data_IF_396960395453
#
_entry.id   IF_396960395453
#
_cell.length_a   1.000
_cell.length_b   1.000
_cell.length_c   1.000
_cell.angle_alpha   90.00
_cell.angle_beta   90.00
_cell.angle_gamma   90.00
#
_symmetry.space_group_name_H-M   'P 1'
#
loop_
_entity.id
_entity.type
_entity.pdbx_description
1 polymer ?
#
# COMPACT_ATOMS: atom_id res chain seq x y z
N UNK A 1 -14.09 8.33 5.55
CA UNK A 1 -13.18 7.43 5.90
C UNK A 1 -14.51 6.14 5.04
N UNK A 2 -15.71 6.44 5.16
CA UNK A 2 -16.88 5.75 4.56
C UNK A 2 -16.90 5.36 2.75
N UNK A 3 -16.71 6.97 2.65
CA UNK A 3 -16.77 7.32 0.98
C UNK A 3 -15.44 6.55 0.15
N UNK A 4 -14.26 6.45 0.89
CA UNK A 4 -12.77 6.25 0.44
C UNK A 4 -13.24 4.53 -0.19
N UNK A 5 -13.27 4.25 1.07
CA UNK A 5 -13.23 2.58 1.11
C UNK A 5 -14.36 1.73 -0.13
N UNK A 6 -15.72 2.74 -0.15
CA UNK A 6 -16.53 2.44 -1.09
C UNK A 6 -16.52 2.79 -2.54
N UNK A 7 -14.95 3.87 -2.74
CA UNK A 7 -14.70 4.40 -3.76
C UNK A 7 -13.62 3.27 -4.04
N UNK A 8 -12.75 2.88 -3.39
CA UNK A 8 -11.38 1.94 -3.47
C UNK A 8 -12.38 0.38 -4.09
N UNK A 9 -13.60 0.30 -3.80
CA UNK A 9 -14.35 -1.23 -3.40
C UNK A 9 -15.19 -1.40 -5.31
N UNK A 10 -15.70 0.16 -5.07
CA UNK A 10 -16.30 0.05 -6.43
C UNK A 10 -15.51 0.39 -7.45
N UNK A 11 -14.24 1.55 -7.21
CA UNK A 11 -12.80 1.43 -8.79
C UNK A 11 -12.64 -0.46 -8.83
N UNK A 12 -11.82 -0.77 -7.71
CA UNK A 12 -11.69 -2.32 -8.05
C UNK A 12 -12.64 -3.66 -8.80
N UNK A 13 -14.37 -3.67 -8.18
CA UNK A 13 -14.95 -4.53 -8.34
C UNK A 13 -14.90 -4.00 -10.29
N UNK A 14 -15.58 -2.52 -10.30
CA UNK A 14 -15.83 -2.01 -11.82
C UNK A 14 -15.06 -2.32 -12.33
N UNK A 15 -13.64 -2.00 -12.12
CA UNK A 15 -12.48 -2.92 -13.06
C UNK A 15 -11.90 -3.65 -13.23
N UNK A 16 -12.63 -4.90 -12.33
CA UNK A 16 -12.53 -6.63 -12.28
C UNK A 16 -12.48 -6.82 -13.55
N UNK A 17 -13.78 -6.09 -14.04
CA UNK A 17 -14.67 -6.64 -15.47
C UNK A 17 -14.04 -6.18 -16.31
N UNK A 18 -13.62 -4.92 -16.67
CA UNK A 18 -12.78 -4.57 -17.88
C UNK A 18 -11.56 -5.42 -18.11
N UNK A 19 -10.73 -5.47 -16.76
CA UNK A 19 -9.60 -6.21 -16.67
C UNK A 19 -9.55 -7.33 -17.62
N UNK A 20 -10.31 -7.99 -16.74
CA UNK A 20 -11.13 -9.00 -17.08
C UNK A 20 -11.30 -9.78 -18.63
N UNK A 21 -11.79 -8.70 -18.70
CA UNK A 21 -12.40 -8.40 -20.79
C UNK A 21 -10.99 -8.18 -21.13
N UNK A 22 -10.44 -7.13 -21.09
CA UNK A 22 -8.76 -7.75 -21.76
C UNK A 22 -7.59 -8.42 -21.37
N UNK A 23 -7.55 -8.94 -20.21
CA UNK A 23 -6.69 -10.05 -20.28
C UNK A 23 -7.24 -11.38 -19.92
N UNK A 24 -8.59 -11.57 -20.86
CA UNK A 24 -8.93 -12.88 -20.41
C UNK A 24 -9.32 -13.61 -19.10
N UNK A 25 -9.29 -12.79 -17.87
CA UNK A 25 -9.48 -13.68 -16.29
C UNK A 25 -9.62 -12.59 -15.33
N UNK A 26 -11.33 -12.34 -15.17
CA UNK A 26 -11.70 -11.93 -13.61
C UNK A 26 -10.91 -12.75 -12.60
N UNK A 27 -11.22 -13.47 -12.19
CA UNK A 27 -10.38 -14.58 -11.61
C UNK A 27 -8.64 -14.20 -11.02
N UNK A 28 -8.18 -13.25 -11.35
CA UNK A 28 -6.55 -12.84 -11.85
C UNK A 28 -6.89 -11.66 -10.72
N UNK A 29 -7.84 -11.04 -10.57
CA UNK A 29 -7.73 -9.53 -10.02
C UNK A 29 -8.76 -10.13 -8.85
N UNK A 30 -9.63 -10.31 -8.61
CA UNK A 30 -9.67 -10.99 -7.11
C UNK A 30 -8.80 -11.71 -6.13
N UNK A 31 -7.82 -12.20 -6.97
CA UNK A 31 -6.44 -12.97 -6.22
C UNK A 31 -5.67 -12.70 -5.56
N UNK A 32 -5.19 -11.20 -6.19
CA UNK A 32 -4.23 -10.17 -5.70
C UNK A 32 -5.01 -9.04 -4.58
N UNK A 33 -6.18 -8.94 -4.04
CA UNK A 33 -6.80 -7.76 -3.00
C UNK A 33 -7.98 -8.95 -2.87
N UNK A 34 -8.49 -8.19 -1.68
CA UNK A 34 -9.41 -8.99 -0.74
C UNK A 34 -10.70 -8.67 -1.69
N UNK A 35 -11.37 -9.94 -1.63
CA UNK A 35 -12.58 -10.42 -2.34
C UNK A 35 -13.84 -10.37 -1.81
N UNK A 36 -13.70 -8.80 -0.92
CA UNK A 36 -14.92 -8.63 0.15
C UNK A 36 -13.91 -7.23 0.64
N UNK A 37 -14.87 -6.20 0.94
CA UNK A 37 -14.88 -4.97 1.18
C UNK A 37 -16.46 -4.64 1.50
N UNK A 38 -16.92 -4.90 2.99
CA UNK A 38 -17.84 -3.77 3.73
C UNK A 38 -17.70 -2.89 4.51
N UNK A 39 -18.42 -2.14 4.75
CA UNK A 39 -18.60 -1.45 6.12
C UNK A 39 -19.67 -0.96 6.97
N UNK A 40 -19.47 -1.28 8.19
CA UNK A 40 -20.56 -0.41 9.15
C UNK A 40 -20.34 0.95 10.09
N UNK A 41 -21.57 1.84 9.68
CA UNK A 41 -21.41 3.02 10.20
C UNK A 41 -21.98 3.22 11.99
N UNK A 42 -21.26 3.84 12.72
CA UNK A 42 -21.95 4.23 13.54
C UNK A 42 -22.57 3.15 14.80
N UNK A 43 -22.03 2.16 14.76
CA UNK A 43 -22.32 0.33 15.42
C UNK A 43 -22.32 0.95 17.30
N UNK A 44 -23.42 0.50 17.05
CA UNK A 44 -24.11 0.48 18.92
C UNK A 44 -23.36 -0.66 19.28
N UNK A 45 -22.57 0.00 20.05
CA UNK A 45 -21.78 -0.68 21.15
C UNK A 45 -22.47 -1.77 21.99
N UNK A 46 -23.88 -1.56 22.84
CA UNK A 46 -25.12 -1.85 23.49
C UNK A 46 -25.20 -3.28 23.01
N UNK A 47 -25.13 -3.60 21.54
CA UNK A 47 -25.40 -4.69 20.82
C UNK A 47 -24.08 -6.02 21.14
N UNK A 48 -23.15 -5.30 20.90
CA UNK A 48 -21.86 -6.38 20.72
C UNK A 48 -20.87 -6.01 21.69
N UNK A 49 -21.59 -5.90 23.45
CA UNK A 49 -20.95 -6.26 24.43
C UNK A 49 -20.45 -7.79 24.59
N UNK A 50 -19.31 -8.03 24.85
CA UNK A 50 -18.33 -7.67 25.54
C UNK A 50 -17.27 -6.93 24.09
N UNK A 51 -17.23 -7.13 23.16
CA UNK A 51 -16.41 -6.81 21.94
C UNK A 51 -15.95 -5.78 21.90
N UNK A 52 -16.93 -4.97 22.19
CA UNK A 52 -16.39 -3.46 21.63
C UNK A 52 -16.77 -2.12 23.39
N UNK A 53 -16.32 -3.04 24.11
CA UNK A 53 -16.18 -2.52 25.66
C UNK A 53 -15.01 -1.57 25.54
N UNK A 54 -14.18 -1.21 24.97
CA UNK A 54 -13.09 -0.76 24.39
C UNK A 54 -13.50 1.05 23.85
N UNK A 55 -14.47 0.87 22.98
CA UNK A 55 -15.01 1.75 22.63
C UNK A 55 -15.97 2.85 23.50
N UNK A 56 -16.21 2.72 24.49
CA UNK A 56 -17.55 2.90 25.60
C UNK A 56 -17.61 4.00 25.80
N UNK A 57 -15.81 4.71 25.68
CA UNK A 57 -15.99 6.22 26.56
C UNK A 57 -15.76 6.83 25.14
N UNK A 58 -15.36 6.54 24.02
CA UNK A 58 -15.29 7.46 23.05
C UNK A 58 -16.09 8.44 22.12
N UNK A 59 -15.86 9.69 22.20
CA UNK A 59 -16.51 10.66 21.85
C UNK A 59 -17.52 10.68 20.78
N UNK A 60 -17.27 9.46 20.13
CA UNK A 60 -17.94 9.32 18.84
C UNK A 60 -18.24 7.19 18.83
N UNK A 61 -19.75 7.00 17.83
CA UNK A 61 -19.70 5.57 17.88
C UNK A 61 -18.69 5.23 17.13
N UNK A 62 -17.92 4.01 17.14
CA UNK A 62 -17.30 3.09 16.22
C UNK A 62 -17.65 2.87 15.16
N UNK A 63 -16.86 3.21 13.75
CA UNK A 63 -17.51 2.46 12.47
C UNK A 63 -16.11 1.13 12.48
N UNK A 64 -16.94 0.30 11.16
CA UNK A 64 -15.51 -0.73 10.91
C UNK A 64 -15.95 -0.84 9.36
N UNK A 65 -14.43 -1.53 9.06
CA UNK A 65 -14.03 -1.59 7.35
C UNK A 65 -14.47 -3.42 8.20
N UNK A 66 -14.71 -4.02 6.79
CA UNK A 66 -15.42 -5.63 6.62
C UNK A 66 -14.75 -5.93 5.88
N UNK A 67 -13.39 -7.12 5.59
CA UNK A 67 -12.57 -7.41 4.60
C UNK A 67 -13.03 -8.88 4.65
N UNK A 68 -12.95 -9.41 3.55
CA UNK A 68 -12.32 -10.82 3.16
C UNK A 68 -11.44 -11.51 4.22
N UNK A 69 -11.69 -12.64 5.35
CA UNK A 69 -11.05 -13.47 5.96
C UNK A 69 -10.21 -14.27 5.47
N UNK A 70 -9.12 -13.63 5.66
CA UNK A 70 -7.73 -14.52 4.93
C UNK A 70 -6.97 -15.25 5.95
N UNK A 71 -7.19 -16.47 5.85
CA UNK A 71 -6.90 -17.84 6.58
C UNK A 71 -5.20 -17.79 6.82
N UNK A 72 -4.98 -17.51 8.05
CA UNK A 72 -3.41 -17.94 8.40
C UNK A 72 -2.66 -17.12 8.00
N UNK A 73 -2.75 -15.65 7.54
CA UNK A 73 -1.68 -15.10 6.49
C UNK A 73 -0.11 -14.88 6.92
N UNK A 74 0.28 -14.84 5.88
CA UNK A 74 1.85 -14.66 6.44
C UNK A 74 2.31 -13.34 5.39
N UNK A 75 3.11 -12.62 6.24
CA UNK A 75 3.41 -11.52 5.68
C UNK A 75 4.69 -11.55 4.95
N UNK A 76 4.88 -10.69 3.54
CA UNK A 76 5.83 -11.15 2.99
C UNK A 76 7.57 -10.12 3.54
N UNK A 77 8.23 -10.91 3.44
CA UNK A 77 9.39 -10.41 4.46
C UNK A 77 10.15 -11.37 3.25
N UNK A 78 11.87 -11.56 3.51
CA UNK A 78 13.04 -12.23 2.91
C UNK A 78 12.91 -13.72 3.50
N UNK A 79 12.13 -14.23 4.60
CA UNK A 79 11.45 -15.96 4.66
C UNK A 79 10.54 -16.06 4.28
N UNK A 80 9.59 -15.19 3.60
CA UNK A 80 8.67 -15.68 2.99
C UNK A 80 8.82 -15.21 1.48
N UNK A 81 9.74 -14.86 1.13
CA UNK A 81 10.01 -14.08 -0.41
C UNK A 81 10.17 -16.00 -0.98
N UNK A 82 9.79 -15.33 -2.40
CA UNK A 82 9.86 -16.32 -3.31
C UNK A 82 9.91 -15.34 -4.83
N UNK A 83 10.65 -16.19 -6.18
CA UNK A 83 10.30 -15.05 -7.55
C UNK A 83 9.21 -14.91 -7.48
N UNK A 84 8.50 -16.22 -7.40
CA UNK A 84 6.95 -16.30 -7.65
C UNK A 84 5.87 -15.29 -7.24
N UNK A 85 5.88 -15.44 -5.63
CA UNK A 85 5.60 -14.83 -4.76
C UNK A 85 5.70 -12.66 -5.21
N UNK A 86 6.84 -12.50 -5.44
CA UNK A 86 7.61 -11.17 -5.74
C UNK A 86 6.76 -11.19 -7.32
N UNK A 87 6.61 -11.79 -8.03
CA UNK A 87 6.10 -11.52 -9.38
C UNK A 87 5.02 -11.14 -8.90
N UNK A 88 4.68 -11.96 -8.39
CA UNK A 88 2.59 -11.63 -8.36
C UNK A 88 2.60 -10.45 -7.23
N UNK A 89 3.14 -10.14 -5.96
CA UNK A 89 3.18 -8.38 -5.99
C UNK A 89 3.47 -7.43 -6.63
N UNK A 90 4.22 -8.12 -7.78
CA UNK A 90 4.43 -6.97 -8.47
C UNK A 90 3.41 -6.68 -9.48
N UNK A 91 2.32 -7.56 -10.07
CA UNK A 91 1.14 -7.71 -10.46
C UNK A 91 0.53 -7.31 -10.16
N UNK A 92 -0.30 -7.11 -8.64
CA UNK A 92 -0.62 -6.85 -7.71
C UNK A 92 -0.81 -5.54 -7.90
N UNK A 93 0.19 -4.98 -7.56
CA UNK A 93 0.42 -3.18 -7.30
C UNK A 93 -0.01 -2.77 -9.10
N UNK A 94 0.30 -2.82 -9.70
CA UNK A 94 -0.02 -2.34 -11.05
C UNK A 94 -1.29 -2.57 -11.71
N UNK A 95 -2.16 -3.63 -11.01
CA UNK A 95 -3.44 -3.78 -10.88
C UNK A 95 -4.43 -2.73 -10.26
N UNK A 96 -3.72 -2.64 -9.15
CA UNK A 96 -4.15 -1.46 -8.22
C UNK A 96 -3.85 -0.05 -8.78
N UNK A 97 -2.91 0.00 -9.45
CA UNK A 97 -2.66 1.39 -10.48
C UNK A 97 -3.62 1.35 -11.55
N UNK A 98 -3.69 0.44 -12.46
CA UNK A 98 -4.62 -0.10 -13.52
C UNK A 98 -6.30 0.39 -13.17
N UNK A 99 -6.09 0.13 -12.11
CA UNK A 99 -7.64 0.97 -11.40
C UNK A 99 -7.97 1.96 -10.97
N UNK A 100 -6.79 2.44 -11.23
CA UNK A 100 -6.53 4.30 -10.90
C UNK A 100 -6.73 4.78 -9.43
N UNK A 101 -5.79 3.59 -8.96
CA UNK A 101 -5.51 3.90 -7.27
C UNK A 101 -3.99 3.72 -7.45
N UNK A 102 -3.61 4.71 -6.07
CA UNK A 102 -2.19 5.10 -5.93
C UNK A 102 -2.22 4.03 -4.22
N UNK A 103 -1.76 3.12 -3.91
CA UNK A 103 -1.64 2.91 -2.84
C UNK A 103 -0.86 3.23 -1.96
N UNK A 104 -0.07 4.43 -1.96
CA UNK A 104 1.07 5.39 -1.21
C UNK A 104 1.40 4.86 0.04
N UNK A 105 1.27 3.38 0.54
CA UNK A 105 2.04 2.66 1.49
C UNK A 105 2.57 1.56 0.58
N UNK A 106 3.06 0.98 -0.56
CA UNK A 106 3.68 -0.07 -1.00
C UNK A 106 4.74 -0.87 -0.21
N UNK A 107 4.59 -1.36 0.55
CA UNK A 107 5.61 -1.65 1.31
C UNK A 107 5.13 -3.70 1.65
N UNK A 108 6.28 -4.40 2.07
CA UNK A 108 6.33 -5.65 2.19
C UNK A 108 5.30 -5.84 3.09
N UNK A 109 5.32 -4.68 4.36
CA UNK A 109 4.35 -5.18 5.05
C UNK A 109 2.62 -4.96 4.92
N UNK A 110 2.50 -4.94 4.01
CA UNK A 110 0.91 -4.60 2.67
C UNK A 110 0.64 -5.79 2.42
N UNK A 111 1.52 -7.27 2.34
CA UNK A 111 1.57 -7.96 0.98
C UNK A 111 1.43 -8.83 2.00
N UNK A 112 0.48 -9.88 1.89
CA UNK A 112 -0.12 -10.96 2.74
C UNK A 112 0.12 -12.27 1.61
N UNK A 113 0.60 -13.12 2.29
CA UNK A 113 0.72 -14.86 1.43
C UNK A 113 -0.12 -15.31 2.51
N UNK A 114 -1.49 -15.88 1.81
CA UNK A 114 -2.46 -16.96 2.33
C UNK A 114 -2.59 -18.05 1.71
N UNK A 115 -1.59 -19.49 2.29
CA UNK A 115 -1.59 -20.55 2.18
C UNK A 115 -2.76 -21.40 1.82
N UNK A 116 -2.66 -22.03 0.88
CA UNK A 116 -3.59 -22.83 0.45
C UNK A 116 -3.60 -23.28 -0.73
N UNK A 117 -4.25 -24.35 -1.33
CA UNK A 117 -4.05 -25.67 -2.44
C UNK A 117 -3.88 -24.74 -3.78
N UNK A 118 -4.25 -22.99 -3.78
CA UNK A 118 -3.89 -22.07 -4.12
C UNK A 118 -3.36 -20.95 -3.75
N UNK A 119 -2.28 -20.45 -3.52
CA UNK A 119 -1.20 -19.55 -2.71
C UNK A 119 -1.75 -18.29 -3.55
N UNK A 120 -2.71 -17.67 -2.53
CA UNK A 120 -2.65 -16.13 -2.94
C UNK A 120 -1.46 -15.32 -2.39
N UNK A 121 -1.27 -14.31 -2.88
CA UNK A 121 -0.35 -12.83 -2.79
C UNK A 121 -1.30 -11.62 -2.82
N UNK A 122 -1.66 -11.10 -1.92
CA UNK A 122 -2.72 -10.25 -1.41
C UNK A 122 -2.37 -8.71 -0.68
N UNK A 123 -2.44 -7.66 -1.76
CA UNK A 123 -2.50 -6.00 -0.97
C UNK A 123 -3.11 -5.91 -0.14
N UNK A 124 -3.48 -5.34 0.97
CA UNK A 124 -3.73 -4.76 1.86
C UNK A 124 -3.73 -3.48 2.59
N UNK A 125 -4.33 -2.79 3.15
CA UNK A 125 -4.18 -1.59 3.82
C UNK A 125 -3.88 -0.27 3.11
N UNK A 126 -5.42 -0.47 2.33
CA UNK A 126 -5.64 0.69 1.30
C UNK A 126 -6.23 2.24 2.25
N UNK A 127 -6.36 2.40 3.84
CA UNK A 127 -6.47 3.62 3.98
C UNK A 127 -6.10 4.91 3.92
N UNK A 128 -4.98 5.00 3.40
CA UNK A 128 -4.72 5.93 2.56
C UNK A 128 -4.33 6.21 1.44
N UNK A 129 -4.96 5.13 0.53
CA UNK A 129 -4.92 5.30 -0.57
C UNK A 129 -5.86 6.38 -1.73
N UNK A 130 -4.74 6.39 -2.43
CA UNK A 130 -5.70 7.83 -3.73
C UNK A 130 -6.25 7.61 -4.77
N UNK A 131 -7.93 7.04 -4.39
CA UNK A 131 -8.63 7.32 -5.75
C UNK A 131 -8.76 8.12 -6.83
N UNK A 132 -8.59 8.06 -7.82
CA UNK A 132 -8.58 8.67 -9.10
C UNK A 132 -9.91 8.67 -9.90
N UNK A 133 -10.67 9.64 -9.81
CA UNK A 133 -12.34 9.01 -11.01
C UNK A 133 -12.02 8.41 -12.32
N UNK A 134 -10.79 8.80 -12.99
CA UNK A 134 -10.42 8.55 -14.34
C UNK A 134 -8.73 8.84 -14.42
N UNK A 135 -7.80 8.10 -15.52
CA UNK A 135 -7.03 8.65 -16.18
C UNK A 135 -6.96 10.18 -16.59
N UNK A 136 -7.79 10.83 -16.56
CA UNK A 136 -7.42 12.79 -17.03
C UNK A 136 -7.45 12.98 -15.23
N UNK A 137 -8.13 12.52 -14.41
CA UNK A 137 -7.48 12.82 -13.13
C UNK A 137 -6.50 12.51 -12.01
N UNK A 138 -5.73 11.68 -12.61
CA UNK A 138 -4.46 11.37 -12.12
C UNK A 138 -3.40 12.50 -12.36
N UNK A 139 -3.12 12.86 -13.66
CA UNK A 139 -2.47 14.01 -14.21
C UNK A 139 -1.11 13.47 -13.91
N UNK A 140 -0.13 14.55 -14.15
CA UNK A 140 1.22 13.81 -14.90
C UNK A 140 1.70 13.54 -12.93
N UNK A 141 1.53 14.20 -12.33
CA UNK A 141 2.25 13.51 -11.28
C UNK A 141 1.58 12.10 -10.62
N UNK A 142 0.03 12.32 -10.52
CA UNK A 142 -0.14 10.89 -10.13
C UNK A 142 0.32 9.95 -11.07
N UNK A 143 0.78 9.70 -12.35
CA UNK A 143 1.56 8.63 -13.08
C UNK A 143 2.91 8.96 -12.87
N UNK A 144 3.27 9.62 -12.34
CA UNK A 144 4.75 9.60 -11.87
C UNK A 144 4.72 8.83 -10.81
N UNK A 145 4.16 9.17 -9.51
CA UNK A 145 3.65 8.29 -8.31
C UNK A 145 3.17 7.18 -8.59
N UNK A 146 2.51 7.04 -9.17
CA UNK A 146 2.40 4.89 -9.27
C UNK A 146 3.12 4.25 -10.27
N UNK A 147 3.75 5.26 -11.34
CA UNK A 147 5.29 4.60 -11.98
C UNK A 147 6.00 4.24 -10.80
N UNK A 148 6.58 5.33 -9.90
CA UNK A 148 7.40 5.13 -8.92
C UNK A 148 7.04 3.77 -8.06
N UNK A 149 5.89 4.06 -7.55
CA UNK A 149 5.24 2.77 -6.45
C UNK A 149 5.54 1.42 -7.29
N UNK A 150 5.54 1.22 -8.62
CA UNK A 150 5.86 0.04 -9.05
C UNK A 150 7.42 -0.52 -8.84
N UNK A 151 8.06 0.92 -9.12
CA UNK A 151 9.69 0.62 -8.93
C UNK A 151 9.92 0.37 -7.60
N UNK A 152 9.23 1.35 -6.50
CA UNK A 152 9.76 0.66 -5.11
C UNK A 152 9.43 -0.75 -4.75
N UNK A 153 8.15 -1.13 -5.30
CA UNK A 153 7.96 -2.77 -5.33
C UNK A 153 8.61 -3.77 -5.92
N UNK A 154 9.54 -3.64 -6.84
CA UNK A 154 10.44 -3.61 -7.83
C UNK A 154 11.49 -3.91 -6.97
N UNK A 155 12.36 -2.70 -6.29
CA UNK A 155 13.39 -2.49 -5.58
C UNK A 155 13.24 -3.35 -4.55
N UNK A 156 12.40 -3.39 -3.53
CA UNK A 156 12.54 -4.12 -2.25
C UNK A 156 12.71 -5.50 -2.63
N UNK A 157 11.84 -6.40 -3.66
CA UNK A 157 11.99 -7.54 -4.17
C UNK A 157 12.96 -8.20 -4.32
N UNK A 158 14.17 -7.05 -4.68
CA UNK A 158 15.61 -7.69 -4.90
C UNK A 158 16.28 -7.18 -3.76
N UNK A 159 16.27 -6.38 -2.51
CA UNK A 159 17.00 -6.58 -1.35
C UNK A 159 16.18 -7.95 -0.37
N UNK A 160 14.74 -8.43 -0.70
CA UNK A 160 14.34 -9.41 0.10
C UNK A 160 14.85 -10.73 -0.83
N UNK A 161 15.40 -10.41 -2.12
CA UNK A 161 16.11 -12.00 -2.46
C UNK A 161 17.80 -12.56 -1.76
N UNK A 162 18.50 -10.34 -1.53
CA UNK A 162 19.80 -10.59 -1.53
C UNK A 162 19.36 -11.12 0.10
N UNK A 163 18.57 -10.75 1.23
CA UNK A 163 18.17 -11.12 2.23
C UNK A 163 18.10 -13.05 2.69
N UNK A 164 17.33 -12.91 2.00
CA UNK A 164 17.30 -14.83 1.70
C UNK A 164 18.54 -15.15 1.39
N UNK A 165 19.35 -15.07 0.94
CA UNK A 165 20.48 -15.43 0.22
C UNK A 165 21.44 -15.17 1.47
N UNK A 166 21.90 -14.52 2.39
CA UNK A 166 22.47 -14.12 3.35
C UNK A 166 22.30 -14.53 4.61
N UNK A 167 20.70 -15.21 4.61
CA UNK A 167 20.56 -15.34 5.99
C UNK A 167 19.36 -14.11 6.99
N UNK A 168 18.28 -14.73 7.60
CA UNK A 168 17.25 -13.43 7.89
C UNK A 168 18.15 -12.22 9.03
N UNK A 169 18.57 -11.27 8.54
CA UNK A 169 18.84 -10.24 9.65
C UNK A 169 18.41 -10.25 10.91
N UNK A 170 18.70 -9.64 11.85
CA UNK A 170 18.11 -9.57 13.59
C UNK A 170 16.80 -8.63 13.19
N UNK A 171 15.56 -9.03 14.10
CA UNK A 171 14.33 -9.11 13.98
C UNK A 171 14.32 -7.35 13.50
N UNK A 172 14.97 -6.18 14.45
CA UNK A 172 14.70 -4.77 14.34
C UNK A 172 14.75 -4.40 13.05
N UNK A 173 15.38 -5.05 12.03
CA UNK A 173 15.57 -4.34 10.76
C UNK A 173 14.85 -4.72 9.80
N UNK A 174 13.90 -5.95 10.34
CA UNK A 174 12.77 -6.14 9.30
C UNK A 174 11.46 -5.38 9.37
N UNK A 175 11.74 -4.06 10.21
CA UNK A 175 10.60 -3.62 10.64
C UNK A 175 10.59 -2.10 9.63
N UNK A 176 11.45 -1.65 9.66
CA UNK A 176 12.35 -0.27 8.94
C UNK A 176 12.52 -0.60 7.45
N UNK A 177 12.33 -1.67 6.92
CA UNK A 177 12.54 -1.33 5.26
C UNK A 177 14.21 -1.38 5.09
N UNK A 178 14.83 -0.93 5.90
CA UNK A 178 16.27 -0.49 6.08
C UNK A 178 17.51 -1.50 6.25
N UNK A 179 18.36 -2.02 5.64
CA UNK A 179 19.64 -2.83 6.12
C UNK A 179 20.48 -2.39 6.02
N UNK A 180 22.01 -2.56 7.05
CA UNK A 180 23.14 -2.06 7.53
C UNK A 180 24.46 -1.73 6.08
N UNK A 181 23.39 -2.47 5.26
CA UNK A 181 24.71 -2.37 4.12
C UNK A 181 24.61 -1.43 3.23
N UNK A 182 23.94 -0.40 2.85
CA UNK A 182 23.75 1.16 2.80
C UNK A 182 24.66 1.42 3.08
N UNK A 183 25.13 1.71 4.07
CA UNK A 183 26.44 2.90 4.55
C UNK A 183 27.28 2.50 4.38
N UNK A 184 28.36 1.60 3.20
CA UNK A 184 29.53 1.60 2.27
C UNK A 184 29.81 1.04 0.92
N UNK A 185 28.89 1.09 0.03
CA UNK A 185 29.26 0.88 -1.12
C UNK A 185 27.78 2.30 -1.96
N UNK A 186 29.00 3.56 -2.12
CA UNK A 186 27.96 4.15 -2.94
C UNK A 186 27.68 4.06 -4.43
N UNK A 187 26.73 3.52 -4.48
CA UNK A 187 26.15 3.23 -5.91
C UNK A 187 25.26 4.22 -6.35
N UNK A 188 24.99 4.46 -8.11
CA UNK A 188 23.43 5.25 -8.12
C UNK A 188 22.53 4.61 -7.55
N UNK A 189 21.90 3.51 -7.27
CA UNK A 189 21.07 3.06 -7.14
C UNK A 189 20.81 3.90 -5.07
N UNK A 190 21.22 4.35 -4.64
CA UNK A 190 21.40 4.67 -3.30
C UNK A 190 21.10 6.03 -3.47
N UNK A 191 21.14 6.99 -4.74
CA UNK A 191 20.62 8.15 -4.73
C UNK A 191 19.49 8.08 -5.45
N UNK A 192 18.68 7.05 -5.80
CA UNK A 192 16.87 7.14 -5.78
C UNK A 192 16.39 6.69 -4.36
N UNK A 193 17.18 5.98 -3.41
CA UNK A 193 16.37 6.02 -2.46
C UNK A 193 16.92 7.03 -0.99
N UNK A 194 17.76 7.55 -1.36
CA UNK A 194 18.18 8.70 -0.52
C UNK A 194 17.12 10.23 -1.28
N UNK A 195 17.12 10.03 -2.63
CA UNK A 195 16.12 11.23 -3.21
C UNK A 195 14.81 10.82 -2.84
N UNK A 196 14.21 9.37 -2.59
CA UNK A 196 12.98 9.32 -2.29
C UNK A 196 12.37 9.49 -0.81
N UNK A 197 13.72 9.25 -0.13
CA UNK A 197 13.28 9.43 1.77
C UNK A 197 13.48 11.01 1.58
N UNK A 198 14.19 12.00 0.67
CA UNK A 198 13.98 12.94 0.71
C UNK A 198 13.02 14.35 0.69
N UNK A 199 12.30 13.24 -0.72
CA UNK A 199 11.22 13.79 -1.26
C UNK A 199 9.89 13.49 -0.21
N UNK A 200 10.05 12.44 0.83
CA UNK A 200 8.98 12.32 1.20
C UNK A 200 9.20 12.75 2.31
N UNK A 201 10.29 13.29 3.11
CA UNK A 201 10.53 14.43 4.13
C UNK A 201 9.63 15.79 3.68
N UNK A 202 9.97 15.88 2.52
CA UNK A 202 9.39 17.40 1.99
C UNK A 202 8.02 17.40 1.78
N UNK A 203 7.44 15.94 1.88
CA UNK A 203 5.63 15.96 1.02
C UNK A 203 4.89 15.98 3.03
N UNK A 204 5.96 15.05 3.69
CA UNK A 204 5.72 15.27 5.33
C UNK A 204 5.61 16.61 6.32
N UNK A 205 6.78 17.21 5.86
CA UNK A 205 7.18 18.78 6.48
C UNK A 205 6.30 19.93 5.86
N UNK A 206 5.57 19.62 4.13
CA UNK A 206 4.77 20.29 4.03
C UNK A 206 3.16 20.19 4.31
N UNK A 207 2.85 19.57 4.89
CA UNK A 207 1.37 18.78 5.78
C UNK A 207 1.31 19.47 7.59
N UNK A 208 2.52 20.48 7.50
CA UNK A 208 2.73 20.48 9.37
C UNK A 208 2.66 21.85 9.37
N UNK A 209 2.61 22.84 8.21
CA UNK A 209 3.30 24.36 8.56
C UNK A 209 2.01 25.33 8.07
N UNK A 210 0.90 25.41 8.66
CA UNK A 210 0.09 26.13 8.98
C UNK A 210 0.68 27.15 9.99
N UNK A 211 1.75 28.08 9.67
CA UNK A 211 2.30 29.23 10.43
C UNK A 211 1.73 31.08 9.55
N UNK A 212 1.15 31.57 9.85
CA UNK A 212 1.06 33.45 9.48
C UNK A 212 2.82 33.82 9.38
N UNK A 213 2.72 34.28 8.08
CA UNK A 213 3.88 35.64 7.87
C UNK A 213 5.23 35.64 7.42
N UNK A 214 5.48 35.40 6.15
CA UNK A 214 7.13 35.59 5.78
C UNK A 214 6.23 36.41 4.59
N UNK A 215 7.11 37.77 4.48
CA UNK A 215 7.19 39.02 3.52
C UNK A 215 7.78 38.77 2.68
N UNK A 216 6.57 39.82 1.47
CA UNK A 216 7.70 39.94 0.29
C UNK A 216 8.71 40.41 0.50
N UNK A 217 10.02 40.27 -0.45
CA UNK A 217 10.99 40.71 -1.27
C UNK A 217 11.27 39.95 -1.88
N UNK A 218 11.19 39.93 -3.26
CA UNK A 218 11.98 41.01 -4.50
C UNK A 218 12.61 40.75 -5.14
N UNK A 219 12.97 40.54 -6.02
CA UNK A 219 13.72 40.34 -7.49
C UNK A 219 15.03 40.34 -7.43
N UNK A 220 15.73 39.70 -8.27
CA UNK A 220 16.13 40.42 -9.68
C UNK A 220 17.18 39.20 -10.20
N UNK A 221 17.05 38.93 -11.54
CA UNK A 221 16.97 39.57 -12.49
C UNK A 221 16.21 38.93 -13.82
#
# INVERSE_FOLDING_TARGET
>A
MPAIVFEIWTALAARSEHIAALNGSKHVIMTLCPVFYGFMLAIDIANYTPHLDAFRHDAGLPSSILIEHLPKPLVMNCVTYSKERMQRAVIGIQQVHSAFIEHNDPYPKNILIVPGHLERVVWVDLDVAIVYPNDIYIGKNGRSRIEFETEVVKSFGQLLEEDQEEGPPPKHKILLGMTPSSVHRHTPKDKIMEAASHCLLCLIERRHLDLPGCRHSGLIR
#
